data_IF_377969828869
#
_entry.id   IF_377969828869
#
_cell.length_a   1.000
_cell.length_b   1.000
_cell.length_c   1.000
_cell.angle_alpha   90.00
_cell.angle_beta   90.00
_cell.angle_gamma   90.00
#
_symmetry.space_group_name_H-M   'P 1'
#
loop_
_entity.id
_entity.type
_entity.pdbx_description
1 polymer ?
#
# COMPACT_ATOMS: atom_id res chain seq x y z
N UNK A 1 -15.73 -2.87 -19.61
CA UNK A 1 -14.15 -2.25 -18.90
C UNK A 1 -13.93 -3.05 -17.57
N UNK A 2 -13.38 -3.30 -17.12
CA UNK A 2 -13.14 -3.93 -15.72
C UNK A 2 -12.37 -2.89 -15.25
N UNK A 3 -12.47 -2.41 -13.65
CA UNK A 3 -12.70 -1.35 -12.87
C UNK A 3 -12.02 -1.99 -11.54
N UNK A 4 -10.34 -1.22 -11.19
CA UNK A 4 -9.81 -1.36 -10.58
C UNK A 4 -9.42 -0.59 -10.02
N UNK A 5 -9.29 -0.74 -8.61
CA UNK A 5 -9.15 0.31 -7.50
C UNK A 5 -8.02 -0.04 -6.82
N UNK A 6 -6.61 0.62 -7.13
CA UNK A 6 -5.23 1.30 -6.01
C UNK A 6 -5.60 1.82 -5.02
N UNK A 7 -5.27 0.86 -4.30
CA UNK A 7 -5.56 2.06 -2.55
C UNK A 7 -4.63 1.83 -1.95
N UNK A 8 -3.46 2.73 -1.27
CA UNK A 8 -2.39 2.43 -1.28
C UNK A 8 -1.58 4.03 0.01
N UNK A 9 -0.36 3.80 -0.43
CA UNK A 9 0.02 4.94 0.84
C UNK A 9 1.17 6.21 -0.17
N UNK A 10 2.18 6.71 0.20
CA UNK A 10 3.08 7.28 -0.55
C UNK A 10 3.30 6.54 -1.69
N UNK A 11 4.24 5.51 -1.71
CA UNK A 11 4.50 4.29 -2.77
C UNK A 11 3.02 4.37 -3.77
N UNK A 12 1.97 4.34 -4.13
CA UNK A 12 1.28 4.57 -4.42
C UNK A 12 0.66 6.14 -4.66
N UNK A 13 0.67 6.90 -4.23
CA UNK A 13 0.73 8.69 -4.39
C UNK A 13 1.86 8.84 -5.11
N UNK A 14 3.28 7.87 -5.34
CA UNK A 14 4.19 8.22 -6.29
C UNK A 14 4.75 9.92 -5.65
N UNK A 15 4.99 9.61 -3.90
CA UNK A 15 6.14 10.31 -3.19
C UNK A 15 7.96 10.26 -4.25
N UNK A 16 8.32 11.53 -4.57
CA UNK A 16 9.40 11.92 -4.49
C UNK A 16 10.26 11.85 -4.08
N UNK A 17 11.45 11.06 -3.43
CA UNK A 17 12.32 11.07 -2.59
C UNK A 17 13.34 12.81 -2.91
N UNK A 18 13.60 12.74 -3.96
CA UNK A 18 14.45 13.67 -3.86
C UNK A 18 14.16 15.26 -3.36
N UNK A 19 12.55 15.77 -3.63
CA UNK A 19 11.88 17.09 -3.55
C UNK A 19 10.58 16.94 -2.51
N UNK A 20 10.44 15.70 -2.47
CA UNK A 20 8.78 15.46 -1.88
C UNK A 20 7.55 15.69 -3.04
N UNK A 21 7.55 16.17 -4.12
CA UNK A 21 6.59 16.33 -5.27
C UNK A 21 5.90 14.96 -5.37
N UNK A 22 4.83 15.14 -5.82
CA UNK A 22 4.75 13.92 -6.51
C UNK A 22 5.13 13.06 -7.84
N UNK A 23 5.28 12.31 -8.22
CA UNK A 23 6.07 11.81 -9.04
C UNK A 23 4.96 11.93 -10.49
N UNK A 24 5.45 12.40 -11.53
CA UNK A 24 4.56 12.38 -12.94
C UNK A 24 4.05 11.15 -13.28
N UNK A 25 4.85 10.30 -13.06
CA UNK A 25 3.99 8.98 -13.76
C UNK A 25 4.60 7.88 -12.41
N UNK A 26 3.51 6.69 -12.19
CA UNK A 26 3.57 6.00 -10.54
C UNK A 26 2.95 4.73 -11.10
N UNK A 27 3.40 3.80 -10.42
CA UNK A 27 3.43 1.94 -11.06
C UNK A 27 1.90 2.28 -11.19
N UNK A 28 0.96 2.85 -10.54
CA UNK A 28 -0.56 2.42 -10.73
C UNK A 28 -1.51 3.55 -12.44
N UNK A 29 0.11 4.46 -12.42
CA UNK A 29 0.03 5.19 -14.51
C UNK A 29 0.49 3.77 -15.48
N UNK A 30 1.49 3.59 -14.62
CA UNK A 30 2.06 2.09 -16.11
C UNK A 30 1.35 1.31 -16.05
N UNK A 31 0.55 0.78 -14.58
CA UNK A 31 -0.25 -0.41 -14.75
C UNK A 31 -2.12 -0.07 -15.89
N UNK A 32 -1.92 1.02 -15.80
CA UNK A 32 -3.21 1.49 -16.78
C UNK A 32 -2.59 1.57 -18.06
N UNK A 33 -1.22 1.99 -18.10
CA UNK A 33 -0.62 2.15 -20.08
C UNK A 33 -0.82 0.20 -20.34
N UNK A 34 -0.25 -0.48 -19.39
CA UNK A 34 -0.11 -2.05 -19.92
C UNK A 34 -1.79 -2.47 -19.84
N UNK A 35 -2.72 -1.68 -18.96
CA UNK A 35 -4.49 -2.83 -18.80
C UNK A 35 -5.21 -1.34 -19.54
N UNK A 36 -4.88 -1.45 -21.04
CA UNK A 36 -5.92 -0.39 -21.66
C UNK A 36 -7.58 -0.75 -21.46
N UNK A 37 -7.76 -1.74 -21.78
CA UNK A 37 -9.36 -2.25 -21.14
C UNK A 37 -9.64 -2.18 -19.81
N UNK A 38 -8.81 -1.49 -18.63
CA UNK A 38 -8.78 -1.48 -17.35
C UNK A 38 -9.31 -0.08 -16.98
N UNK A 39 -10.22 0.18 -16.43
CA UNK A 39 -10.67 1.75 -15.88
C UNK A 39 -9.75 1.70 -14.37
N UNK A 40 -8.62 2.20 -14.27
CA UNK A 40 -8.30 1.92 -12.61
C UNK A 40 -8.14 3.32 -12.00
N UNK A 41 -8.93 3.42 -10.78
CA UNK A 41 -8.40 4.28 -9.82
C UNK A 41 -7.65 4.47 -9.08
N UNK A 42 -6.74 5.84 -9.08
CA UNK A 42 -5.56 5.45 -8.12
C UNK A 42 -5.68 6.04 -6.90
N UNK A 43 -5.87 5.66 -5.56
CA UNK A 43 -6.04 6.74 -4.35
C UNK A 43 -5.29 6.39 -3.83
N UNK A 44 -3.77 6.67 -3.80
CA UNK A 44 -2.81 6.90 -2.79
C UNK A 44 -2.59 8.11 -2.02
N UNK A 45 -2.31 7.81 -0.35
CA UNK A 45 -1.93 9.30 0.01
C UNK A 45 -0.93 9.08 1.56
N UNK A 46 -0.26 9.71 1.03
CA UNK A 46 1.27 10.35 1.76
C UNK A 46 0.74 9.98 3.35
N UNK A 47 1.42 9.21 3.90
CA UNK A 47 1.53 8.77 5.81
C UNK A 47 0.55 7.74 6.08
N UNK A 48 -0.07 7.48 4.73
CA UNK A 48 -1.62 6.37 5.05
C UNK A 48 -1.08 5.13 5.97
N UNK A 49 -1.32 4.65 7.16
CA UNK A 49 -1.81 3.63 7.70
C UNK A 49 -2.81 2.68 7.66
N UNK A 50 -2.89 1.26 7.71
CA UNK A 50 -3.87 0.53 7.59
C UNK A 50 -4.81 1.07 8.56
N UNK A 51 -4.59 1.55 9.93
CA UNK A 51 -5.59 1.66 11.37
C UNK A 51 -5.36 2.57 12.03
N UNK A 52 -4.47 3.87 11.53
CA UNK A 52 -3.67 5.16 11.98
C UNK A 52 -4.32 6.14 11.25
N UNK A 53 -4.17 7.32 12.15
CA UNK A 53 -4.28 8.72 11.48
C UNK A 53 -5.43 9.09 11.35
N UNK A 54 -5.30 10.32 10.75
CA UNK A 54 -6.35 11.58 10.55
C UNK A 54 -6.58 11.75 9.68
N UNK A 55 -8.44 11.64 9.02
CA UNK A 55 -8.59 11.98 7.51
C UNK A 55 -8.71 11.16 6.31
N UNK A 56 -7.90 11.17 5.40
CA UNK A 56 -7.19 10.09 4.24
C UNK A 56 -5.83 9.59 4.61
N UNK A 57 -5.52 9.90 6.51
CA UNK A 57 -3.64 8.56 6.62
C UNK A 57 -4.85 7.41 7.54
N UNK A 58 -5.46 7.94 7.82
CA UNK A 58 -6.44 6.60 8.56
C UNK A 58 -7.18 5.97 7.86
N UNK A 59 -6.19 4.77 7.08
CA UNK A 59 -6.28 3.87 5.86
C UNK A 59 -8.28 3.36 6.24
N UNK A 60 -8.44 2.16 6.81
CA UNK A 60 -9.69 2.00 6.79
C UNK A 60 -10.90 2.80 7.10
N UNK A 61 -10.65 3.89 7.67
CA UNK A 61 -11.82 5.20 7.99
C UNK A 61 -11.95 5.58 6.83
N UNK A 62 -11.25 6.01 5.80
CA UNK A 62 -11.08 6.66 4.39
C UNK A 62 -11.53 5.91 3.43
N UNK A 63 -11.55 4.06 3.65
CA UNK A 63 -11.72 3.76 3.00
C UNK A 63 -12.93 3.57 2.93
N UNK A 64 -13.66 3.32 4.15
CA UNK A 64 -15.37 3.32 4.20
C UNK A 64 -16.07 4.24 4.07
N UNK A 65 -15.39 5.14 4.22
CA UNK A 65 -15.93 6.89 3.37
C UNK A 65 -15.94 6.84 2.93
N UNK A 66 -15.06 6.60 1.51
CA UNK A 66 -15.02 6.73 -0.12
C UNK A 66 -15.90 5.85 -0.56
N UNK A 67 -15.67 4.26 0.29
CA UNK A 67 -16.13 3.25 -0.44
C UNK A 67 -17.45 2.38 -0.35
N UNK A 68 -17.89 2.70 0.84
CA UNK A 68 -18.71 2.28 1.34
C UNK A 68 -19.97 2.73 1.91
N UNK A 69 -19.78 4.17 1.49
CA UNK A 69 -21.35 4.83 1.59
C UNK A 69 -21.83 5.06 -0.01
N UNK A 70 -20.62 5.44 -0.92
CA UNK A 70 -21.17 5.50 -2.14
C UNK A 70 -20.78 3.75 -3.11
N UNK A 71 -21.42 2.94 -2.67
CA UNK A 71 -20.65 1.33 -3.65
C UNK A 71 -20.58 1.93 -4.88
N UNK A 72 -19.01 1.09 -4.63
CA UNK A 72 -18.57 1.49 -6.18
C UNK A 72 -18.76 -0.26 -6.86
N UNK A 73 -18.61 -0.14 -8.53
CA UNK A 73 -18.81 -1.28 -9.04
C UNK A 73 -17.29 -2.18 -9.31
N UNK A 74 -16.56 -1.68 -8.18
CA UNK A 74 -15.14 -2.54 -8.78
C UNK A 74 -15.11 -3.98 -8.76
N UNK A 75 -14.44 -4.19 -9.42
CA UNK A 75 -14.19 -5.77 -9.97
C UNK A 75 -12.66 -6.77 -9.06
N UNK A 76 -11.99 -5.15 -9.02
CA UNK A 76 -10.72 -5.50 -8.26
C UNK A 76 -10.42 -4.92 -7.60
N UNK A 77 -10.24 -5.05 -6.47
CA UNK A 77 -9.29 -4.03 -5.35
C UNK A 77 -8.28 -4.12 -4.90
N UNK A 78 -6.67 -3.65 -5.25
CA UNK A 78 -5.40 -3.72 -4.59
C UNK A 78 -5.22 -2.74 -3.77
N UNK A 79 -4.60 -3.67 -2.59
CA UNK A 79 -4.42 -2.43 -1.40
C UNK A 79 -2.98 -2.72 -1.13
N UNK A 80 -2.06 -1.88 -1.60
CA UNK A 80 -0.70 -1.52 -1.06
C UNK A 80 -0.50 -0.79 0.32
N UNK A 81 -0.73 -0.94 1.47
CA UNK A 81 -0.11 -0.65 2.63
C UNK A 81 0.68 -1.63 3.28
N UNK A 82 0.90 -0.63 4.20
CA UNK A 82 1.89 -1.28 5.83
C UNK A 82 3.24 -0.53 6.17
N UNK A 83 3.78 0.26 5.35
CA UNK A 83 5.08 1.04 5.40
C UNK A 83 4.86 1.71 6.77
N UNK A 84 3.44 2.56 6.45
CA UNK A 84 3.41 3.61 7.87
C UNK A 84 2.88 2.64 9.06
N UNK A 85 2.67 1.49 8.91
CA UNK A 85 2.28 0.71 10.13
C UNK A 85 3.85 0.65 10.80
N UNK A 86 4.68 0.66 10.45
CA UNK A 86 5.86 0.76 10.80
C UNK A 86 6.97 2.02 11.79
N UNK A 87 6.37 2.72 11.23
CA UNK A 87 6.49 4.42 11.85
C UNK A 87 6.80 3.85 13.63
N UNK A 88 8.20 4.63 14.43
CA UNK A 88 8.33 4.31 15.18
C UNK A 88 6.88 4.74 16.64
N UNK A 89 6.42 5.35 16.11
CA UNK A 89 4.82 5.82 16.94
C UNK A 89 4.29 5.15 17.52
N UNK A 90 3.95 3.75 15.96
CA UNK A 90 2.75 2.61 15.66
C UNK A 90 3.48 1.49 16.32
N UNK A 91 5.05 1.04 15.64
CA UNK A 91 5.51 -0.08 15.77
C UNK A 91 4.34 -1.22 15.77
N UNK A 92 3.69 -1.18 14.71
CA UNK A 92 2.65 -2.88 14.46
C UNK A 92 3.96 -3.27 14.06
N UNK A 93 3.55 -4.62 14.73
CA UNK A 93 4.11 -6.06 14.44
C UNK A 93 3.60 -6.37 12.75
N UNK A 94 4.10 -7.25 12.07
CA UNK A 94 4.18 -7.59 10.36
C UNK A 94 2.45 -8.05 10.56
N UNK A 95 2.37 -8.87 11.73
CA UNK A 95 1.18 -9.84 12.24
C UNK A 95 -0.42 -8.72 11.92
N UNK A 96 0.59 -7.39 12.75
CA UNK A 96 -0.80 -6.88 13.04
C UNK A 96 -1.53 -6.13 11.57
N UNK A 97 -0.19 -5.22 11.18
CA UNK A 97 -0.30 -5.34 9.65
C UNK A 97 -1.19 -6.19 8.90
N UNK A 98 -0.91 -7.51 8.86
CA UNK A 98 -1.92 -8.25 8.21
C UNK A 98 -3.35 -8.26 8.50
N UNK A 99 -3.57 -8.27 9.88
CA UNK A 99 -4.83 -8.40 10.51
C UNK A 99 -5.42 -7.19 10.05
N UNK A 100 -4.99 -6.45 10.39
CA UNK A 100 -5.51 -4.60 9.73
C UNK A 100 -6.23 -4.99 8.27
N UNK A 101 -5.39 -5.43 7.64
CA UNK A 101 -5.37 -5.49 5.71
C UNK A 101 -6.97 -6.58 5.94
N UNK A 102 -6.79 -7.68 6.72
CA UNK A 102 -7.75 -9.03 6.69
C UNK A 102 -9.19 -7.83 6.69
N UNK A 103 -9.37 -6.94 8.18
CA UNK A 103 -10.34 -6.00 8.29
C UNK A 103 -10.91 -5.29 7.19
N UNK A 104 -10.02 -4.89 5.79
CA UNK A 104 -10.58 -4.30 4.60
C UNK A 104 -11.57 -5.09 3.82
N UNK A 105 -10.88 -6.84 3.49
CA UNK A 105 -11.95 -7.53 3.07
C UNK A 105 -12.92 -7.98 3.48
N UNK A 106 -12.83 -8.28 4.83
CA UNK A 106 -14.23 -9.16 5.69
C UNK A 106 -15.79 -7.92 5.27
N UNK A 107 -14.55 -6.33 5.75
CA UNK A 107 -15.82 -5.57 5.56
C UNK A 107 -16.29 -4.72 4.38
N UNK A 108 -15.80 -5.17 3.38
CA UNK A 108 -15.86 -4.94 1.90
C UNK A 108 -17.03 -6.66 1.39
N UNK A 109 -16.30 -7.10 2.10
CA UNK A 109 -17.56 -8.84 2.46
C UNK A 109 -18.89 -8.59 2.28
N UNK A 110 -18.95 -7.78 3.85
CA UNK A 110 -20.28 -7.76 4.29
C UNK A 110 -21.39 -6.56 3.81
N UNK A 111 -20.37 -5.49 2.86
CA UNK A 111 -21.05 -4.28 2.41
C UNK A 111 -21.67 -4.74 1.27
N UNK A 112 -20.87 -5.54 0.55
CA UNK A 112 -20.91 -5.60 -0.97
C UNK A 112 -21.86 -6.88 -1.27
N UNK A 113 -21.55 -8.13 -0.66
CA UNK A 113 -22.35 -9.42 -0.13
C UNK A 113 -21.45 -10.20 -2.06
N UNK A 114 -22.84 -10.62 -2.46
CA UNK A 114 -22.53 -11.55 -3.44
C UNK A 114 -21.73 -10.42 -4.55
N UNK A 115 -21.59 -9.13 -5.19
CA UNK A 115 -21.02 -8.49 -5.39
C UNK A 115 -19.31 -7.73 -4.75
N UNK A 116 -18.89 -8.65 -3.64
CA UNK A 116 -17.76 -8.43 -3.61
C UNK A 116 -16.51 -8.61 -4.16
N UNK A 117 -15.73 -7.45 -4.99
CA UNK A 117 -14.93 -7.41 -5.32
C UNK A 117 -13.72 -8.28 -5.43
N UNK A 118 -12.74 -8.47 -6.28
CA UNK A 118 -11.78 -9.60 -6.09
C UNK A 118 -10.56 -8.71 -5.75
N UNK A 119 -9.76 -9.46 -4.36
CA UNK A 119 -8.83 -8.59 -3.97
C UNK A 119 -7.60 -8.88 -4.63
N UNK A 120 -6.66 -8.01 -4.57
CA UNK A 120 -5.41 -8.15 -4.80
C UNK A 120 -4.32 -7.68 -3.42
N UNK A 121 -3.43 -8.40 -2.67
CA UNK A 121 -3.17 -7.69 -1.32
C UNK A 121 -1.47 -7.72 -1.62
N UNK A 122 -1.04 -6.65 -1.65
CA UNK A 122 0.09 -6.15 -2.05
C UNK A 122 1.09 -5.84 -0.69
N UNK A 123 1.85 -6.35 -0.55
CA UNK A 123 2.59 -6.35 0.91
C UNK A 123 4.00 -5.13 0.02
N UNK A 124 4.12 -4.36 0.51
CA UNK A 124 5.30 -3.04 0.21
C UNK A 124 6.44 -3.49 0.02
N UNK A 125 7.01 -2.99 -0.82
CA UNK A 125 8.81 -2.71 -1.10
C UNK A 125 9.23 -2.52 0.92
N UNK A 126 10.51 -2.96 0.73
CA UNK A 126 11.25 -2.88 2.12
C UNK A 126 12.25 -1.63 2.13
N UNK A 127 11.74 -0.97 3.29
CA UNK A 127 12.43 -0.28 4.18
C UNK A 127 13.65 -0.48 4.46
N UNK A 128 14.82 0.53 3.64
CA UNK A 128 16.51 0.23 3.61
C UNK A 128 17.13 1.17 4.94
N UNK A 129 18.26 0.52 5.00
CA UNK A 129 19.17 1.32 6.31
C UNK A 129 19.33 2.83 5.86
N UNK A 130 19.39 3.21 4.62
CA UNK A 130 19.25 5.03 4.74
C UNK A 130 18.32 5.91 5.16
N UNK A 131 16.87 5.10 5.45
CA UNK A 131 15.96 5.98 6.27
C UNK A 131 16.66 5.99 7.36
N UNK A 132 17.49 5.73 8.16
CA UNK A 132 17.95 5.81 9.77
C UNK A 132 19.34 7.00 9.96
N UNK A 133 19.56 7.52 8.59
CA UNK A 133 20.50 8.12 8.35
C UNK A 133 19.78 9.43 7.21
N UNK A 134 18.22 9.63 6.92
CA UNK A 134 17.98 10.45 6.79
C UNK A 134 17.39 12.06 7.51
N UNK A 135 17.34 13.12 7.06
CA UNK A 135 17.40 13.89 8.12
C UNK A 135 15.79 14.21 8.51
N UNK A 136 14.86 14.00 8.02
CA UNK A 136 13.33 14.04 7.82
C UNK A 136 12.84 11.91 8.73
N UNK A 137 13.22 11.30 7.64
CA UNK A 137 12.83 9.85 8.36
C UNK A 137 13.55 8.98 9.61
N UNK A 138 15.21 9.66 9.38
CA UNK A 138 14.94 9.11 10.83
C UNK A 138 14.53 9.39 12.09
N UNK A 139 14.01 10.28 12.31
CA UNK A 139 13.07 10.63 13.24
C UNK A 139 12.00 9.89 13.76
N UNK A 140 11.19 9.25 12.53
CA UNK A 140 9.89 8.33 12.11
C UNK A 140 10.23 6.83 11.82
N UNK A 141 11.43 6.24 11.25
CA UNK A 141 11.49 4.94 11.18
C UNK A 141 12.78 4.53 12.52
N UNK A 142 12.88 3.07 12.41
CA UNK A 142 13.94 2.86 13.65
C UNK A 142 14.40 1.25 12.75
N UNK A 143 15.82 0.74 13.26
CA UNK A 143 16.62 -0.26 13.07
C UNK A 143 15.21 -1.34 13.00
N UNK A 144 14.51 -0.96 14.28
CA UNK A 144 13.64 -2.61 13.74
C UNK A 144 12.07 -2.19 12.95
N UNK A 145 11.53 -1.01 12.35
CA UNK A 145 10.98 -1.13 11.26
C UNK A 145 11.70 -1.39 10.04
N UNK A 146 12.99 -1.21 10.03
CA UNK A 146 14.01 -2.23 8.58
C UNK A 146 13.66 -3.40 8.74
N UNK A 147 14.01 -4.08 9.94
CA UNK A 147 13.70 -5.10 10.11
C UNK A 147 12.20 -6.18 9.73
N UNK A 148 11.14 -5.32 10.01
CA UNK A 148 9.56 -5.42 10.09
C UNK A 148 9.51 -5.50 8.72
N UNK A 149 9.83 -4.39 8.30
CA UNK A 149 9.79 -4.40 6.67
C UNK A 149 9.97 -5.98 5.91
N UNK A 150 10.67 -6.49 6.53
CA UNK A 150 11.17 -7.64 5.68
C UNK A 150 10.04 -8.76 5.83
N UNK A 151 9.54 -8.45 6.87
CA UNK A 151 8.62 -9.93 7.70
C UNK A 151 6.98 -9.56 7.13
N UNK A 152 7.16 -8.34 6.23
CA UNK A 152 5.71 -7.75 6.33
C UNK A 152 5.36 -8.84 5.04
N UNK A 153 5.70 -9.11 3.80
CA UNK A 153 5.73 -10.24 2.80
C UNK A 153 5.05 -11.59 3.77
N UNK A 154 6.04 -11.78 4.27
CA UNK A 154 5.19 -13.24 4.83
C UNK A 154 3.89 -13.21 5.46
N UNK A 155 3.88 -12.07 6.70
CA UNK A 155 2.29 -12.48 7.39
C UNK A 155 1.55 -12.19 6.11
N UNK A 156 1.85 -10.83 5.39
CA UNK A 156 0.37 -10.45 4.53
C UNK A 156 0.32 -12.19 3.92
N UNK A 157 1.49 -12.23 3.30
CA UNK A 157 1.27 -14.09 2.12
C UNK A 157 0.04 -14.94 3.14
N UNK A 158 0.96 -15.11 4.50
CA UNK A 158 -0.33 -15.99 4.65
C UNK A 158 -1.59 -15.88 5.24
N UNK A 159 -2.07 -14.53 5.07
CA UNK A 159 -3.27 -13.80 5.75
C UNK A 159 -3.71 -14.07 3.97
N UNK A 160 -3.37 -13.93 3.37
CA UNK A 160 -3.84 -13.40 1.91
C UNK A 160 -4.20 -15.42 1.42
N UNK A 161 -3.45 -15.84 1.88
CA UNK A 161 -4.10 -17.18 1.43
C UNK A 161 -4.81 -18.11 2.35
N UNK A 162 -5.12 -17.55 3.97
CA UNK A 162 -6.24 -18.02 4.47
C UNK A 162 -7.51 -17.56 4.13
N UNK A 163 -7.91 -15.90 3.52
CA UNK A 163 -8.57 -15.45 2.89
C UNK A 163 -9.27 -15.43 1.20
N UNK A 164 -8.16 -16.36 0.79
CA UNK A 164 -8.57 -16.65 -0.46
C UNK A 164 -8.80 -15.74 -1.46
N UNK A 165 -7.57 -14.67 -0.87
CA UNK A 165 -7.41 -13.41 -1.91
C UNK A 165 -5.75 -13.62 -2.73
N UNK A 166 -5.70 -13.13 -3.89
CA UNK A 166 -4.42 -12.89 -4.51
C UNK A 166 -3.44 -12.02 -3.32
N UNK A 167 -2.30 -12.41 -3.76
CA UNK A 167 -0.73 -11.60 -3.40
C UNK A 167 0.16 -11.51 -4.11
N UNK A 168 0.75 -10.42 -3.27
CA UNK A 168 1.75 -9.67 -4.78
C UNK A 168 2.81 -9.55 -3.44
N UNK A 169 4.32 -9.61 -3.78
CA UNK A 169 5.09 -9.16 -3.25
C UNK A 169 6.02 -8.01 -3.64
N UNK A 170 5.80 -6.78 -3.47
CA UNK A 170 6.43 -5.58 -4.34
C UNK A 170 8.05 -5.90 -4.19
N UNK A 171 8.48 -6.05 -3.04
CA UNK A 171 9.98 -6.13 -3.32
C UNK A 171 10.63 -7.49 -3.85
N UNK A 172 9.60 -8.19 -4.75
CA UNK A 172 10.58 -9.00 -5.64
C UNK A 172 10.91 -8.33 -6.90
N UNK A 173 10.05 -6.95 -6.98
CA UNK A 173 9.89 -6.17 -8.59
C UNK A 173 10.62 -4.88 -8.52
N UNK A 174 10.86 -4.23 -7.04
CA UNK A 174 11.23 -2.37 -7.33
C UNK A 174 11.68 -2.91 -5.51
N UNK A 175 12.51 -1.81 -4.87
CA UNK A 175 13.22 -1.34 -3.97
C UNK A 175 13.34 0.06 -3.59
N UNK A 176 13.08 0.51 -2.36
CA UNK A 176 13.05 2.19 -1.46
C UNK A 176 14.47 2.72 -2.19
N UNK A 177 14.61 3.87 -2.60
CA UNK A 177 15.69 4.63 -3.35
C UNK A 177 16.80 4.80 -1.99
N UNK A 178 17.42 4.60 -2.06
CA UNK A 178 19.10 5.55 -1.43
C UNK A 178 18.94 6.82 -0.79
N UNK A 179 18.25 7.39 -1.53
CA UNK A 179 17.61 8.68 -1.23
C UNK A 179 17.58 8.81 0.20
N UNK A 180 16.24 8.07 0.40
CA UNK A 180 15.13 8.26 1.77
C UNK A 180 14.88 6.96 2.17
N UNK A 181 15.23 5.96 1.89
CA UNK A 181 15.25 4.46 1.94
C UNK A 181 13.73 4.08 2.29
N UNK A 182 12.40 5.01 1.72
CA UNK A 182 11.97 4.22 1.79
C UNK A 182 10.56 4.23 0.48
N UNK A 183 10.72 5.15 -0.47
CA UNK A 183 9.88 5.45 -1.25
C UNK A 183 10.71 5.12 -2.55
N UNK A 184 9.66 4.82 -3.81
CA UNK A 184 10.09 4.05 -4.95
C UNK A 184 10.82 5.72 -5.86
N UNK A 185 11.98 5.39 -6.85
CA UNK A 185 12.19 5.98 -7.69
C UNK A 185 11.34 5.94 -9.16
N UNK A 186 11.33 6.99 -10.16
CA UNK A 186 10.36 6.66 -11.21
C UNK A 186 11.10 4.78 -11.98
N UNK A 187 12.23 4.49 -11.90
CA UNK A 187 12.47 3.80 -12.74
C UNK A 187 11.75 2.65 -12.25
N UNK A 188 11.66 2.35 -10.48
CA UNK A 188 10.97 1.30 -9.67
C UNK A 188 9.55 1.08 -9.99
N UNK A 189 9.06 2.24 -10.26
CA UNK A 189 7.64 2.54 -10.41
C UNK A 189 7.31 1.67 -11.56
N UNK A 190 7.89 1.54 -12.75
CA UNK A 190 8.23 0.84 -13.69
C UNK A 190 7.98 -0.26 -13.54
N UNK A 191 8.79 -1.11 -12.90
CA UNK A 191 9.30 -2.22 -12.29
C UNK A 191 7.75 -3.34 -11.24
N UNK A 192 7.44 -1.76 -10.81
CA UNK A 192 6.16 -2.49 -10.13
C UNK A 192 4.99 -2.77 -10.82
N UNK A 193 4.56 -1.98 -11.67
CA UNK A 193 3.24 -2.12 -12.49
C UNK A 193 3.28 -3.82 -13.13
#
# INVERSE_FOLDING_TARGET
>A
MKKVLLYGDSNTWGHNPVDFTQLPRTWGNVAQELLPECEITIDGECGRATLWGEGPKHGIACFRERYFVKKHDFDLIAIMLGTNDLLKQLQYKPERTAQALRQYIHETRVVYGDKTPEFLIISPIHVNDNVLKHPVFSELYSPKSVEDSKRLAEAISKMAADEDVYFMNAADFAKASDIDGVHMVTEEHESSA
#
